data_IF_905569190717
#
_entry.id   IF_905569190717
#
_cell.length_a   1.000
_cell.length_b   1.000
_cell.length_c   1.000
_cell.angle_alpha   90.00
_cell.angle_beta   90.00
_cell.angle_gamma   90.00
#
_symmetry.space_group_name_H-M   'P 1'
#
loop_
_entity.id
_entity.type
_entity.pdbx_description
1 polymer ?
#
# COMPACT_ATOMS: atom_id res chain seq x y z
N UNK A 1 6.55 -9.91 24.78
CA UNK A 1 5.41 -8.70 24.77
C UNK A 1 4.57 -8.91 23.93
N UNK A 2 3.53 -8.61 23.51
CA UNK A 2 2.58 -8.00 23.04
C UNK A 2 2.44 -7.12 21.90
N UNK A 3 2.72 -7.35 21.12
CA UNK A 3 2.98 -5.66 20.19
C UNK A 3 1.30 -5.05 19.98
N UNK A 4 1.83 -3.83 20.54
CA UNK A 4 0.69 -2.82 21.09
C UNK A 4 -0.33 -2.59 19.53
N UNK A 5 -1.40 -2.55 19.29
CA UNK A 5 -2.30 -2.47 18.38
C UNK A 5 -1.62 -1.01 17.63
N UNK A 6 -2.02 -0.70 16.36
CA UNK A 6 -1.45 -0.06 15.28
C UNK A 6 -2.62 1.51 15.61
N UNK A 7 -2.58 2.07 15.67
CA UNK A 7 -3.45 3.60 16.30
C UNK A 7 -3.54 3.80 13.70
N UNK A 8 -4.59 3.80 13.85
CA UNK A 8 -4.50 3.32 11.97
C UNK A 8 -6.22 4.86 12.07
N UNK A 9 -6.11 6.38 11.92
CA UNK A 9 -7.14 7.32 11.92
C UNK A 9 -7.43 7.05 10.67
N UNK A 10 -8.66 7.68 10.48
CA UNK A 10 -9.67 8.24 8.98
C UNK A 10 -8.97 9.31 8.53
N UNK A 11 -9.24 9.76 7.82
CA UNK A 11 -8.53 10.69 6.92
C UNK A 11 -7.21 10.83 6.71
N UNK A 12 -6.07 10.02 7.08
CA UNK A 12 -4.52 9.89 6.36
C UNK A 12 -5.07 9.06 5.12
N UNK A 13 -4.13 9.05 4.05
CA UNK A 13 -3.84 8.16 2.97
C UNK A 13 -2.52 7.18 3.89
N UNK A 14 -2.39 5.68 4.16
CA UNK A 14 -1.78 5.09 4.33
C UNK A 14 -0.77 4.89 2.99
N UNK A 15 0.46 4.27 3.09
CA UNK A 15 0.88 3.65 1.76
C UNK A 15 1.05 2.22 2.90
N UNK A 16 0.75 1.12 2.68
CA UNK A 16 0.98 -0.21 3.13
C UNK A 16 1.08 -1.40 2.47
N UNK A 17 2.20 -2.31 3.09
CA UNK A 17 2.54 -3.46 2.17
C UNK A 17 2.76 -4.88 3.18
N UNK A 18 2.96 -5.47 2.59
CA UNK A 18 3.45 -7.20 3.19
C UNK A 18 3.81 -7.90 2.20
N UNK A 19 5.03 -8.08 2.21
CA UNK A 19 5.64 -9.56 1.55
C UNK A 19 5.63 -11.08 2.07
N UNK A 20 5.91 -11.92 0.94
CA UNK A 20 5.84 -13.28 0.99
C UNK A 20 6.79 -13.90 2.34
N UNK A 21 6.88 -14.70 2.95
CA UNK A 21 7.55 -15.57 4.35
C UNK A 21 8.50 -16.38 3.20
N UNK A 22 10.23 -16.28 3.76
CA UNK A 22 10.95 -17.12 3.53
C UNK A 22 10.90 -16.69 2.10
N UNK A 23 11.07 -15.75 1.72
CA UNK A 23 11.69 -15.16 0.39
C UNK A 23 10.61 -15.97 -0.97
N UNK A 24 9.75 -16.55 -0.39
CA UNK A 24 9.32 -17.50 -1.77
C UNK A 24 7.98 -16.28 -2.50
N UNK A 25 7.62 -16.65 -3.36
CA UNK A 25 6.79 -15.73 -4.45
C UNK A 25 5.32 -15.82 -3.38
N UNK A 26 4.63 -14.74 -3.53
CA UNK A 26 3.32 -14.59 -3.50
C UNK A 26 1.94 -14.95 -4.84
N UNK A 27 2.80 -14.58 -6.14
CA UNK A 27 2.27 -14.63 -7.21
C UNK A 27 3.38 -15.42 -8.05
N UNK A 28 2.76 -16.44 -8.77
CA UNK A 28 3.65 -16.92 -9.62
C UNK A 28 2.72 -17.11 -11.48
N UNK A 29 1.67 -17.12 -11.15
CA UNK A 29 0.53 -17.28 -12.30
C UNK A 29 -0.40 -15.98 -12.26
N UNK A 30 -0.83 -15.70 -13.32
CA UNK A 30 -1.61 -14.81 -13.67
C UNK A 30 -3.52 -15.23 -12.75
N UNK A 31 -3.55 -16.24 -12.42
CA UNK A 31 -4.67 -16.56 -11.98
C UNK A 31 -4.59 -16.42 -10.09
N UNK A 32 -3.03 -16.63 -9.66
CA UNK A 32 -2.77 -15.97 -8.05
C UNK A 32 -3.40 -14.17 -8.02
N UNK A 33 -2.40 -13.40 -9.03
CA UNK A 33 -2.59 -11.93 -9.01
C UNK A 33 -4.54 -11.96 -9.12
N UNK A 34 -5.10 -12.34 -10.42
CA UNK A 34 -6.64 -12.25 -10.38
C UNK A 34 -7.11 -12.32 -9.10
N UNK A 35 -7.28 -13.63 -8.61
CA UNK A 35 -6.90 -13.79 -6.77
C UNK A 35 -7.51 -12.52 -6.05
N UNK A 36 -6.08 -12.30 -5.91
CA UNK A 36 -5.55 -11.22 -5.48
C UNK A 36 -6.14 -10.27 -5.80
N UNK A 37 -6.63 -9.57 -6.80
CA UNK A 37 -6.99 -8.39 -7.41
C UNK A 37 -8.85 -8.35 -6.38
N UNK A 38 -8.96 -9.72 -6.91
CA UNK A 38 -10.90 -9.47 -6.96
C UNK A 38 -11.10 -10.02 -5.40
N UNK A 39 -10.05 -9.92 -4.41
CA UNK A 39 -10.16 -9.91 -2.81
C UNK A 39 -9.94 -8.79 -2.63
N UNK A 40 -9.24 -7.73 -3.54
CA UNK A 40 -8.65 -6.32 -2.95
C UNK A 40 -9.84 -5.75 -3.40
N UNK A 41 -10.61 -5.89 -4.28
CA UNK A 41 -12.20 -5.05 -4.67
C UNK A 41 -12.82 -5.25 -3.42
N UNK A 42 -13.27 -6.88 -3.59
CA UNK A 42 -14.01 -7.52 -2.33
C UNK A 42 -14.03 -6.99 -0.97
N UNK A 43 -12.76 -6.68 -0.43
CA UNK A 43 -12.44 -6.13 0.66
C UNK A 43 -12.84 -4.40 0.97
N UNK A 44 -12.67 -3.67 -0.75
CA UNK A 44 -13.16 -2.39 -0.77
C UNK A 44 -14.56 -2.46 -0.50
N UNK A 45 -15.55 -2.76 -1.21
CA UNK A 45 -16.25 -2.60 -0.44
C UNK A 45 -16.98 -3.04 0.41
N UNK A 46 -16.69 -4.09 1.32
CA UNK A 46 -16.60 -4.65 2.82
C UNK A 46 -16.50 -3.98 3.98
N UNK A 47 -15.17 -2.85 3.64
CA UNK A 47 -15.07 -2.08 4.68
C UNK A 47 -14.98 -0.39 4.45
N UNK A 48 -15.74 0.21 3.63
CA UNK A 48 -15.88 1.57 2.73
C UNK A 48 -14.31 1.65 2.77
N UNK A 49 -13.45 1.14 2.19
CA UNK A 49 -11.97 1.66 1.84
C UNK A 49 -11.75 2.13 0.30
N UNK A 50 -11.31 2.90 0.75
CA UNK A 50 -10.74 4.19 -0.93
C UNK A 50 -9.61 3.19 -1.08
N UNK A 51 -9.56 3.37 -2.10
CA UNK A 51 -8.12 2.33 -2.84
C UNK A 51 -7.77 3.20 -4.00
N UNK A 52 -6.96 4.52 -3.72
CA UNK A 52 -5.95 5.02 -4.78
C UNK A 52 -5.22 4.60 -5.62
N UNK A 53 -4.30 3.35 -4.89
CA UNK A 53 -3.33 3.06 -5.90
C UNK A 53 -2.86 1.87 -5.41
N UNK A 54 -2.91 0.90 -6.02
CA UNK A 54 -2.13 -0.55 -6.08
C UNK A 54 -1.23 -1.33 -7.00
N UNK A 55 -0.45 -2.34 -6.38
CA UNK A 55 0.80 -2.81 -7.40
C UNK A 55 0.98 -4.45 -6.21
N UNK A 56 0.84 -5.10 -7.25
CA UNK A 56 1.29 -6.57 -6.92
C UNK A 56 2.51 -6.90 -7.40
N UNK A 57 3.21 -7.50 -6.82
CA UNK A 57 4.61 -8.08 -7.16
C UNK A 57 5.35 -8.90 -6.94
N UNK A 58 5.73 -9.88 -7.57
CA UNK A 58 5.77 -11.26 -7.51
C UNK A 58 5.81 -12.11 -6.24
N UNK A 59 6.66 -11.15 -5.19
CA UNK A 59 6.88 -11.30 -3.80
C UNK A 59 6.04 -10.70 -2.63
N UNK A 60 5.31 -9.52 -3.24
CA UNK A 60 5.16 -8.59 -2.26
C UNK A 60 4.11 -7.33 -2.60
N UNK A 61 3.30 -6.85 -2.17
CA UNK A 61 2.62 -6.49 -2.94
C UNK A 61 1.91 -4.79 -1.73
N UNK A 62 2.17 -3.19 -2.76
CA UNK A 62 1.93 -2.00 -2.29
C UNK A 62 0.76 -1.51 -2.35
N UNK A 63 -0.15 -1.13 -1.76
CA UNK A 63 -1.38 0.07 -1.76
C UNK A 63 -1.67 1.15 -1.40
N UNK A 64 -1.92 1.88 -1.63
CA UNK A 64 -1.74 3.31 -0.92
C UNK A 64 -3.84 3.11 -0.73
N UNK A 65 -3.72 3.30 0.39
CA UNK A 65 -5.51 3.23 1.42
C UNK A 65 -5.60 4.61 1.89
N UNK A 66 -6.76 4.94 2.05
CA UNK A 66 -7.67 6.00 2.67
C UNK A 66 -8.86 5.39 3.06
N UNK A 67 -8.57 5.44 4.49
CA UNK A 67 -9.77 4.96 5.69
C UNK A 67 -10.60 6.20 5.72
N UNK A 68 -12.40 5.93 5.60
CA UNK A 68 -12.91 6.93 6.27
C UNK A 68 -13.48 6.55 7.55
N UNK A 69 -12.74 5.84 7.85
CA UNK A 69 -13.10 5.37 9.94
C UNK A 69 -12.09 4.59 10.23
N UNK A 70 -11.62 5.04 11.56
CA UNK A 70 -10.55 5.24 12.49
C UNK A 70 -10.23 3.50 12.44
N UNK A 71 -9.47 2.72 12.62
CA UNK A 71 -9.00 0.98 12.10
C UNK A 71 -9.53 0.48 11.40
N UNK A 72 -10.36 0.70 10.19
CA UNK A 72 -10.66 -0.09 8.88
C UNK A 72 -9.52 -0.03 8.21
N UNK A 73 -8.31 0.61 8.26
CA UNK A 73 -7.50 -0.16 7.64
C UNK A 73 -7.02 -1.10 7.96
N UNK A 74 -6.85 -1.36 9.34
CA UNK A 74 -6.25 -2.45 9.71
C UNK A 74 -7.62 -3.93 9.77
N UNK A 75 -8.38 -3.78 9.62
CA UNK A 75 -9.87 -4.74 9.57
C UNK A 75 -9.58 -4.88 8.11
N UNK A 76 -9.48 -4.01 7.45
CA UNK A 76 -9.39 -4.24 5.77
C UNK A 76 -8.26 -4.99 5.27
N UNK A 77 -7.37 -4.70 5.82
CA UNK A 77 -5.45 -5.54 5.57
C UNK A 77 -5.62 -7.00 6.03
N UNK A 78 -6.24 -6.99 7.41
CA UNK A 78 -6.22 -8.04 7.89
C UNK A 78 -7.28 -9.29 7.35
N UNK A 79 -8.20 -9.08 6.80
CA UNK A 79 -9.34 -9.90 6.02
C UNK A 79 -8.70 -9.85 4.71
N UNK A 80 -7.92 -8.74 3.97
CA UNK A 80 -7.18 -9.07 2.77
C UNK A 80 -6.31 -10.51 2.78
N UNK A 81 -5.18 -10.02 3.69
CA UNK A 81 -4.61 -11.68 3.80
C UNK A 81 -5.00 -12.66 4.17
N UNK A 82 -5.88 -12.01 5.49
CA UNK A 82 -5.92 -13.85 5.78
C UNK A 82 -7.07 -14.48 4.63
N UNK A 83 -7.72 -13.53 3.89
CA UNK A 83 -8.55 -14.21 2.96
C UNK A 83 -7.38 -14.78 1.50
N UNK A 84 -6.40 -14.54 1.25
CA UNK A 84 -5.40 -14.58 0.31
C UNK A 84 -4.59 -15.72 0.96
N UNK A 85 -4.24 -15.34 1.75
CA UNK A 85 -3.18 -16.77 2.64
C UNK A 85 -3.98 -18.22 2.19
N UNK A 86 -5.49 -18.12 2.77
CA UNK A 86 -6.61 -19.15 2.40
C UNK A 86 -6.53 -19.85 1.35
N UNK A 87 -6.78 -18.86 0.16
CA UNK A 87 -6.21 -19.49 -1.38
C UNK A 87 -5.34 -19.70 -1.56
N UNK A 88 -4.54 -19.09 -1.14
CA UNK A 88 -2.57 -19.28 -1.57
C UNK A 88 -2.46 -21.16 -1.08
N UNK A 89 -3.08 -21.14 -0.15
CA UNK A 89 -2.64 -22.27 0.37
C UNK A 89 -3.61 -23.64 0.26
N UNK A 90 -4.90 -23.18 -0.05
CA UNK A 90 -5.71 -24.06 -1.26
C UNK A 90 -4.95 -24.71 -2.57
N UNK A 91 -4.55 -23.59 -3.14
CA UNK A 91 -4.02 -23.83 -4.75
C UNK A 91 -3.09 -24.51 -4.87
N UNK A 92 -2.28 -24.59 -4.16
CA UNK A 92 -0.70 -25.11 -3.28
C UNK A 92 -0.73 -26.68 -2.92
N UNK A 93 -2.27 -26.92 -2.46
CA UNK A 93 -2.22 -28.26 -1.68
C UNK A 93 -1.07 -28.19 0.02
N UNK A 94 -0.99 -26.75 0.76
CA UNK A 94 -0.18 -26.25 1.67
C UNK A 94 -0.85 -25.90 2.69
N UNK A 95 -2.47 -26.60 2.86
CA UNK A 95 -3.41 -25.68 4.43
C UNK A 95 -2.32 -26.27 5.36
N UNK A 96 -1.97 -25.45 6.35
CA UNK A 96 -1.51 -25.79 7.66
C UNK A 96 -0.09 -25.98 7.74
N UNK A 97 0.66 -25.54 6.29
CA UNK A 97 2.10 -25.29 6.46
C UNK A 97 2.89 -24.64 6.49
N UNK A 98 2.55 -23.45 7.53
CA UNK A 98 3.07 -22.41 7.99
C UNK A 98 2.69 -20.90 7.13
N UNK A 99 3.31 -19.84 7.61
CA UNK A 99 2.85 -18.59 6.90
C UNK A 99 3.03 -18.16 5.46
N UNK A 100 2.12 -17.48 5.22
CA UNK A 100 2.20 -16.81 3.28
C UNK A 100 2.86 -15.23 3.45
N UNK A 101 2.80 -15.03 4.86
CA UNK A 101 3.29 -13.12 4.98
C UNK A 101 4.60 -13.15 6.03
N UNK A 102 5.33 -12.83 5.61
CA UNK A 102 6.62 -12.73 6.20
C UNK A 102 6.08 -12.14 8.06
N UNK A 103 4.53 -11.59 8.23
CA UNK A 103 4.43 -11.24 9.54
C UNK A 103 3.48 -10.50 9.29
N UNK A 104 3.03 -9.29 10.10
CA UNK A 104 2.33 -8.20 10.23
C UNK A 104 2.59 -7.03 8.93
N UNK A 105 1.31 -6.73 8.50
CA UNK A 105 1.75 -5.49 7.46
C UNK A 105 2.46 -4.49 7.73
N UNK A 106 2.93 -3.82 7.29
CA UNK A 106 3.87 -2.45 7.22
C UNK A 106 2.73 -1.26 6.85
N UNK A 107 2.93 -0.13 7.30
CA UNK A 107 2.17 0.77 7.14
C UNK A 107 2.35 1.82 7.83
N UNK A 108 2.74 3.39 6.95
CA UNK A 108 2.87 4.65 7.13
C UNK A 108 2.00 5.51 6.44
N UNK A 109 1.58 6.29 7.86
CA UNK A 109 0.63 7.73 6.70
C UNK A 109 1.81 8.21 6.12
N UNK A 110 0.90 9.53 5.14
CA UNK A 110 1.29 10.06 4.23
C UNK A 110 0.57 11.08 3.79
N UNK A 111 1.56 12.36 4.01
CA UNK A 111 0.86 13.64 3.90
C UNK A 111 0.50 13.91 2.67
N UNK A 112 -0.76 14.84 1.97
CA UNK A 112 -1.28 15.00 0.74
C UNK A 112 -0.38 16.10 -0.27
N UNK A 113 -0.72 16.37 -1.17
CA UNK A 113 0.14 17.30 -2.21
C UNK A 113 1.24 16.33 -2.35
N UNK A 114 2.57 16.52 -2.68
CA UNK A 114 3.87 16.31 -3.27
C UNK A 114 3.75 15.19 -2.44
N UNK A 115 3.68 14.95 -1.42
CA UNK A 115 4.36 13.75 -0.50
C UNK A 115 3.32 12.12 -0.90
N UNK A 116 1.84 12.84 -1.23
CA UNK A 116 1.13 11.99 -1.63
C UNK A 116 1.44 11.23 -3.39
N UNK A 117 1.78 12.54 -3.63
CA UNK A 117 2.17 12.16 -5.35
C UNK A 117 3.33 11.41 -5.71
N UNK A 118 4.22 11.29 -4.66
CA UNK A 118 5.66 10.84 -4.54
C UNK A 118 5.29 9.63 -4.14
N UNK A 119 4.20 8.83 -2.93
CA UNK A 119 4.27 7.95 -3.05
C UNK A 119 3.45 7.41 -4.19
N UNK A 120 2.28 7.95 -4.68
CA UNK A 120 1.93 7.21 -5.85
C UNK A 120 2.76 6.97 -7.01
N UNK A 121 3.60 7.24 -7.49
CA UNK A 121 4.77 6.96 -8.20
C UNK A 121 5.10 5.49 -7.50
N UNK A 122 5.56 6.04 -6.54
CA UNK A 122 6.67 4.85 -6.17
C UNK A 122 6.03 3.65 -6.27
N UNK A 123 4.78 3.55 -5.68
CA UNK A 123 3.52 2.36 -5.99
C UNK A 123 3.89 2.37 -7.34
N UNK A 124 3.52 2.61 -8.24
CA UNK A 124 3.44 2.31 -9.22
C UNK A 124 4.62 2.25 -10.72
N UNK A 125 5.59 2.62 -10.00
CA UNK A 125 6.59 2.36 -10.52
C UNK A 125 7.55 1.23 -9.98
N UNK A 126 6.99 0.51 -9.24
CA UNK A 126 7.32 -0.79 -8.82
C UNK A 126 7.77 -2.07 -9.71
N UNK A 127 6.76 -1.90 -10.80
CA UNK A 127 7.86 -3.32 -11.72
C UNK A 127 8.55 -2.36 -12.83
N UNK A 128 8.39 -1.30 -13.13
CA UNK A 128 9.45 -0.54 -13.81
C UNK A 128 10.87 -0.79 -13.30
N UNK A 129 10.76 -0.38 -12.42
CA UNK A 129 11.86 -0.41 -11.27
C UNK A 129 12.73 -1.65 -10.62
N UNK A 130 12.09 -2.72 -10.63
CA UNK A 130 12.44 -3.87 -10.42
C UNK A 130 12.43 -4.40 -11.55
N UNK A 131 12.53 -3.80 -13.08
CA UNK A 131 13.03 -4.67 -14.58
C UNK A 131 11.96 -5.46 -14.95
N UNK A 132 10.59 -5.87 -14.53
CA UNK A 132 10.03 -6.63 -15.07
C UNK A 132 9.12 -6.27 -16.32
N UNK A 133 9.04 -5.17 -16.53
CA UNK A 133 8.47 -4.25 -17.76
C UNK A 133 9.40 -3.40 -18.27
N UNK A 134 9.35 -2.54 -19.39
CA UNK A 134 9.66 -1.49 -19.93
C UNK A 134 8.83 -0.12 -19.98
N UNK A 135 8.03 -0.04 -19.60
CA UNK A 135 7.14 0.75 -19.13
C UNK A 135 6.18 0.28 -17.64
N UNK A 136 6.22 0.96 -17.38
CA UNK A 136 5.15 1.07 -15.90
C UNK A 136 3.40 0.57 -16.48
N UNK A 137 3.08 1.30 -17.63
CA UNK A 137 1.75 0.70 -17.68
C UNK A 137 1.78 -0.69 -18.33
N UNK A 138 2.93 -1.53 -18.68
CA UNK A 138 2.71 -2.60 -18.93
C UNK A 138 2.28 -3.48 -18.09
N UNK A 139 2.41 -3.12 -16.53
CA UNK A 139 2.25 -4.42 -15.43
C UNK A 139 1.10 -4.17 -15.31
N UNK A 140 -0.17 -5.31 -15.97
CA UNK A 140 -1.02 -5.79 -15.81
C UNK A 140 -1.70 -5.69 -14.32
N UNK A 141 -0.77 -6.09 -13.74
CA UNK A 141 -1.34 -6.31 -11.96
C UNK A 141 -1.04 -4.68 -11.10
N UNK A 142 -1.64 -3.69 -11.28
CA UNK A 142 -1.35 -2.60 -10.91
C UNK A 142 -2.29 -1.57 -11.42
N UNK A 143 -2.74 -0.17 -10.47
CA UNK A 143 -3.53 0.47 -10.80
C UNK A 143 -3.95 0.84 -11.55
N UNK A 144 -1.97 1.16 -12.07
CA UNK A 144 -1.79 2.39 -13.32
C UNK A 144 -2.42 1.73 -14.86
N UNK A 145 -2.29 -0.11 -14.67
CA UNK A 145 -2.58 -0.43 -16.16
C UNK A 145 -4.68 -0.11 -16.21
N UNK A 146 -4.74 -0.20 -15.36
CA UNK A 146 -6.20 -0.27 -14.99
C UNK A 146 -6.34 1.18 -16.02
N UNK A 147 -5.92 2.53 -15.21
CA UNK A 147 -6.13 3.54 -15.56
C UNK A 147 -6.47 3.99 -16.90
N UNK A 148 -5.18 3.68 -17.85
CA UNK A 148 -4.72 3.63 -19.30
C UNK A 148 -5.61 2.28 -19.63
N UNK A 149 -5.42 1.65 -19.49
CA UNK A 149 -6.45 0.93 -20.55
C UNK A 149 -7.95 0.28 -20.16
N UNK A 150 -8.26 0.74 -19.08
CA UNK A 150 -9.64 0.36 -18.60
C UNK A 150 -10.42 1.30 -17.65
N UNK A 151 -9.86 2.79 -17.95
CA UNK A 151 -9.90 3.59 -16.78
C UNK A 151 -12.09 3.77 -16.47
N UNK A 152 -12.90 3.17 -17.13
CA UNK A 152 -14.03 2.87 -16.64
C UNK A 152 -14.33 2.52 -15.92
N UNK A 153 -13.49 1.05 -16.18
CA UNK A 153 -14.40 -0.09 -15.07
C UNK A 153 -13.25 -0.32 -14.13
N UNK A 154 -12.07 1.06 -13.71
CA UNK A 154 -11.03 0.62 -13.19
C UNK A 154 -12.07 0.87 -11.26
N UNK A 155 -11.21 -0.23 -10.69
CA UNK A 155 -12.35 -0.19 -9.17
C UNK A 155 -11.21 0.45 -7.92
N UNK A 156 -10.22 1.72 -8.35
CA UNK A 156 -9.73 3.13 -7.48
C UNK A 156 -10.65 3.80 -7.47
N UNK A 157 -10.52 4.32 -6.65
CA UNK A 157 -11.44 5.81 -5.95
C UNK A 157 -10.15 6.77 -6.47
N UNK A 158 -10.75 8.23 -6.83
CA UNK A 158 -10.18 8.81 -6.93
C UNK A 158 -9.25 9.73 -4.93
N UNK A 159 -7.81 10.15 -5.31
CA UNK A 159 -7.79 10.91 -4.10
C UNK A 159 -7.84 12.16 -3.34
N UNK A 160 -7.35 12.52 -2.89
CA UNK A 160 -8.15 13.62 -1.96
C UNK A 160 -7.51 15.14 -2.68
N UNK A 161 -6.97 14.79 -3.71
CA UNK A 161 -6.33 15.42 -5.09
C UNK A 161 -6.02 14.62 -6.62
N UNK A 162 -6.86 15.48 -7.24
CA UNK A 162 -6.68 14.82 -8.80
C UNK A 162 -5.07 14.22 -8.87
N UNK A 163 -4.84 13.39 -9.76
CA UNK A 163 -3.58 13.00 -10.43
C UNK A 163 -3.28 13.81 -11.28
N UNK A 164 -1.97 14.85 -11.61
CA UNK A 164 -1.92 15.45 -12.96
C UNK A 164 -2.04 14.59 -14.06
N UNK A 165 -2.67 15.84 -14.81
CA UNK A 165 -3.35 15.36 -16.37
C UNK A 165 -1.82 14.53 -17.40
N UNK A 166 -0.52 14.38 -16.66
CA UNK A 166 0.76 14.02 -17.62
C UNK A 166 1.19 12.86 -16.34
N UNK A 167 0.13 12.25 -15.45
CA UNK A 167 0.93 11.26 -14.48
C UNK A 167 1.08 10.28 -15.32
N UNK A 168 0.86 9.76 -16.56
CA UNK A 168 2.18 8.24 -17.39
C UNK A 168 3.18 9.31 -17.70
N UNK A 169 3.59 10.33 -18.21
CA UNK A 169 4.81 10.74 -18.46
C UNK A 169 5.69 11.12 -16.92
N UNK A 170 5.18 11.43 -16.33
CA UNK A 170 5.85 11.72 -14.31
C UNK A 170 6.42 10.15 -14.36
N UNK A 171 5.31 8.91 -14.28
CA UNK A 171 6.39 7.46 -14.09
C UNK A 171 7.51 7.11 -15.11
N UNK A 172 7.60 8.24 -16.14
CA UNK A 172 9.24 7.60 -16.95
C UNK A 172 10.35 7.94 -15.92
N UNK A 173 9.72 9.32 -15.67
CA UNK A 173 11.35 9.99 -14.80
C UNK A 173 11.19 9.32 -13.09
N UNK A 174 12.64 8.36 -13.11
CA UNK A 174 13.23 7.99 -11.67
C UNK A 174 13.23 8.85 -10.63
N UNK A 175 12.48 8.17 -9.52
CA UNK A 175 12.79 8.98 -8.50
C UNK A 175 14.69 8.64 -8.10
N UNK A 176 14.93 9.44 -7.56
CA UNK A 176 16.43 9.58 -6.76
C UNK A 176 16.18 8.82 -6.09
N UNK A 177 17.84 8.22 -5.66
CA UNK A 177 18.15 7.10 -5.16
C UNK A 177 18.27 7.42 -3.20
N UNK A 178 18.33 8.58 -2.87
CA UNK A 178 18.03 9.33 -1.86
C UNK A 178 16.46 9.42 -1.13
N UNK A 179 15.83 9.41 -2.17
CA UNK A 179 14.26 9.78 -2.24
C UNK A 179 13.81 8.24 -1.62
N UNK A 180 14.55 7.58 -2.47
CA UNK A 180 14.17 5.88 -2.17
C UNK A 180 14.20 5.56 -0.90
N UNK A 181 15.30 5.90 -0.27
CA UNK A 181 16.62 5.39 0.48
C UNK A 181 16.02 6.26 2.00
N UNK A 182 15.30 7.25 1.67
CA UNK A 182 14.27 8.03 2.59
C UNK A 182 12.54 7.21 3.04
N UNK A 183 12.17 7.32 1.69
CA UNK A 183 10.94 6.41 1.96
C UNK A 183 10.80 4.72 2.47
N UNK A 184 12.02 3.92 2.44
CA UNK A 184 12.25 2.95 2.79
C UNK A 184 12.82 2.47 4.18
N UNK A 185 13.14 3.79 4.36
CA UNK A 185 13.38 4.12 5.91
C UNK A 185 12.38 4.19 6.84
N UNK A 186 11.76 4.95 6.13
CA UNK A 186 10.63 5.35 7.20
C UNK A 186 9.31 4.01 6.56
N UNK A 187 9.42 3.60 6.14
CA UNK A 187 8.55 2.12 6.27
C UNK A 187 9.09 1.40 7.27
N UNK A 188 10.52 1.09 6.95
CA UNK A 188 10.77 0.47 8.09
C UNK A 188 10.60 1.04 9.23
N UNK A 189 10.79 1.53 9.85
CA UNK A 189 10.43 2.56 11.12
C UNK A 189 8.98 2.70 11.49
N UNK A 190 8.28 2.26 10.30
CA UNK A 190 6.91 2.61 10.48
C UNK A 190 6.80 3.96 11.33
N UNK A 191 7.50 4.80 10.45
CA UNK A 191 7.05 6.52 10.41
C UNK A 191 6.11 7.38 9.24
N UNK A 192 5.63 8.11 9.68
CA UNK A 192 5.01 8.75 8.93
C UNK A 192 5.72 9.63 7.61
N UNK A 193 5.31 9.89 6.51
CA UNK A 193 5.62 10.86 5.24
C UNK A 193 5.39 11.64 5.05
N UNK A 194 5.80 13.07 5.42
CA UNK A 194 5.86 14.19 5.16
C UNK A 194 6.85 15.29 5.34
N UNK A 195 6.33 16.39 5.20
CA UNK A 195 7.33 17.40 6.19
C UNK A 195 7.38 17.28 7.29
N UNK A 196 8.79 17.77 7.71
CA UNK A 196 8.94 18.04 8.80
C UNK A 196 7.96 18.68 10.00
N UNK A 197 7.64 19.39 9.71
CA UNK A 197 6.29 20.49 10.59
C UNK A 197 5.04 19.76 10.67
N UNK A 198 4.45 19.24 9.36
CA UNK A 198 3.36 18.47 9.70
C UNK A 198 3.48 16.98 10.43
N UNK A 199 4.63 15.57 10.36
CA UNK A 199 5.15 14.85 11.29
C UNK A 199 5.19 15.51 12.92
N UNK A 200 5.64 16.74 12.86
CA UNK A 200 5.55 16.99 14.52
C UNK A 200 4.19 17.56 14.52
N UNK A 201 3.55 17.85 13.79
CA UNK A 201 2.16 18.50 14.51
C UNK A 201 1.13 17.46 14.45
N UNK A 202 1.26 15.81 13.74
CA UNK A 202 0.21 15.00 13.30
C UNK A 202 0.52 13.71 14.62
N UNK A 203 1.82 13.86 14.44
CA UNK A 203 2.41 12.31 15.27
C UNK A 203 3.54 12.17 16.40
N UNK A 204 4.09 13.46 16.25
CA UNK A 204 5.02 13.50 17.77
C UNK A 204 4.01 14.28 18.68
N UNK A 205 4.62 13.65 19.71
CA UNK A 205 4.00 14.29 21.02
C UNK A 205 4.31 15.75 21.13
N UNK A 206 3.73 16.53 21.22
CA UNK A 206 3.95 17.90 21.78
C UNK A 206 4.23 17.76 23.18
N UNK A 207 5.32 18.43 23.36
CA UNK A 207 5.98 18.39 25.13
C UNK A 207 4.75 18.85 25.64
N UNK A 208 4.23 19.77 25.23
CA UNK A 208 3.37 20.53 26.47
C UNK A 208 1.75 20.16 26.67
N UNK A 209 1.50 18.50 27.03
CA UNK A 209 0.53 17.74 27.27
C UNK A 209 1.10 17.12 28.87
N UNK A 210 2.36 17.41 28.67
CA UNK A 210 2.73 17.13 29.90
C UNK A 210 2.38 17.51 31.22
N UNK A 211 2.24 19.11 31.24
CA UNK A 211 2.18 20.08 32.44
C UNK A 211 0.61 20.14 32.47
N UNK A 212 -0.21 19.88 32.83
CA UNK A 212 -1.60 19.21 33.10
C UNK A 212 -2.62 18.01 33.54
N UNK A 213 -1.71 17.74 34.83
CA UNK A 213 -1.94 16.68 35.39
C UNK A 213 -1.18 16.48 36.94
N UNK A 214 -1.63 17.81 37.64
CA UNK A 214 -1.30 17.84 38.70
C UNK A 214 -2.47 18.07 39.65
#
# INVERSE_FOLDING_TARGET
>A
MARRPRVTKAGYVYHVLNRSAKSGRLFETGADYATFERLLIKARVKFSMRILAYCAMPTHWHLLLWPSQDQALSKYVKWLESSHAARWHLARGSVGRGAVYQGRFKSIPIQTGHHLYWAWRYVERNPLRANLVGDAEQWRWSSLWWRVHDPVHAPFDAGPEPLPPNWTALLTVPQTQGELEDFRARIERGTAFGSEAWRQSQFEPTEHRRATKL
#
